data_IF_783281417063
#
_entry.id   IF_783281417063
#
_cell.length_a   1.000
_cell.length_b   1.000
_cell.length_c   1.000
_cell.angle_alpha   90.00
_cell.angle_beta   90.00
_cell.angle_gamma   90.00
#
_symmetry.space_group_name_H-M   'P 1'
#
loop_
_entity.id
_entity.type
_entity.pdbx_description
1 polymer ?
#
# COMPACT_ATOMS: atom_id res chain seq x y z
N UNK A 1 2.57 -19.54 -10.45
CA UNK A 1 1.84 -19.56 -8.84
C UNK A 1 2.26 -18.30 -9.04
N UNK A 2 1.09 -17.37 -9.22
CA UNK A 2 0.98 -15.91 -9.42
C UNK A 2 1.04 -15.50 -7.95
N UNK A 3 1.85 -14.52 -7.87
CA UNK A 3 1.82 -13.83 -6.78
C UNK A 3 1.29 -11.86 -7.17
N UNK A 4 0.46 -11.32 -6.06
CA UNK A 4 -0.70 -10.81 -6.42
C UNK A 4 0.35 -9.04 -5.48
N UNK A 5 -0.11 -8.12 -6.36
CA UNK A 5 -0.99 -6.69 -5.60
C UNK A 5 -1.24 -6.74 -6.17
N UNK A 6 -2.41 -5.80 -6.57
CA UNK A 6 -3.39 -4.80 -7.36
C UNK A 6 -2.65 -3.64 -7.68
N UNK A 7 -1.70 -3.67 -8.23
CA UNK A 7 -0.96 -2.87 -9.07
C UNK A 7 -0.41 -3.47 -10.72
N UNK A 8 -0.16 -2.12 -11.61
CA UNK A 8 0.06 -2.31 -13.02
C UNK A 8 1.35 -3.13 -13.05
N UNK A 9 1.18 -4.58 -13.88
CA UNK A 9 2.50 -5.06 -14.51
C UNK A 9 2.83 -4.22 -15.76
N UNK A 10 3.74 -3.55 -15.38
CA UNK A 10 4.31 -2.92 -16.79
C UNK A 10 5.72 -3.43 -16.82
N UNK A 11 5.96 -4.32 -18.26
CA UNK A 11 6.90 -4.82 -18.20
C UNK A 11 8.56 -4.40 -18.21
N UNK A 12 8.57 -2.92 -18.25
CA UNK A 12 9.99 -2.25 -18.01
C UNK A 12 10.56 -2.50 -15.76
N UNK A 13 9.29 -3.15 -15.29
CA UNK A 13 9.78 -2.62 -14.23
C UNK A 13 10.53 -3.97 -13.83
N UNK A 14 10.08 -5.38 -14.48
CA UNK A 14 10.70 -6.74 -14.38
C UNK A 14 12.39 -6.72 -14.29
N UNK A 15 12.97 -5.90 -15.45
CA UNK A 15 14.58 -6.11 -15.48
C UNK A 15 15.08 -5.38 -14.13
N UNK A 16 14.85 -4.04 -14.03
CA UNK A 16 15.49 -3.38 -12.45
C UNK A 16 14.92 -4.07 -11.22
N UNK A 17 13.72 -4.74 -11.24
CA UNK A 17 13.73 -5.38 -9.98
C UNK A 17 13.97 -6.81 -10.11
N UNK A 18 14.52 -7.68 -11.11
CA UNK A 18 15.08 -8.69 -11.39
C UNK A 18 16.83 -8.63 -10.43
N UNK A 19 17.37 -7.06 -10.89
CA UNK A 19 18.66 -6.90 -10.44
C UNK A 19 18.62 -6.83 -8.84
N UNK A 20 17.75 -6.06 -7.89
CA UNK A 20 17.52 -5.88 -6.85
C UNK A 20 17.14 -7.03 -6.14
N UNK A 21 17.17 -8.49 -6.39
CA UNK A 21 16.63 -9.77 -6.24
C UNK A 21 18.08 -10.27 -5.25
N UNK A 22 17.83 -10.63 -4.54
CA UNK A 22 18.61 -11.18 -3.28
C UNK A 22 19.60 -10.23 -2.45
N UNK A 23 19.44 -8.39 -2.90
CA UNK A 23 19.76 -7.59 -2.16
C UNK A 23 19.99 -7.15 -0.78
N UNK A 24 20.52 -7.32 0.28
CA UNK A 24 20.03 -6.52 1.73
C UNK A 24 19.72 -4.80 1.65
N UNK A 25 18.70 -4.53 1.17
CA UNK A 25 18.25 -3.06 1.63
C UNK A 25 18.03 -2.63 2.74
N UNK A 26 18.29 -0.75 3.42
CA UNK A 26 19.11 -0.82 4.56
C UNK A 26 19.70 -1.56 5.66
N UNK A 27 19.89 -2.47 5.08
CA UNK A 27 21.09 -3.05 6.23
C UNK A 27 20.02 -4.70 6.94
N UNK A 28 18.63 -4.26 6.45
CA UNK A 28 17.73 -5.65 7.31
C UNK A 28 17.10 -6.03 6.35
N UNK A 29 16.43 -5.59 4.65
CA UNK A 29 14.97 -5.90 4.44
C UNK A 29 16.26 -7.19 2.80
N UNK A 30 16.01 -8.15 3.06
CA UNK A 30 16.33 -9.14 2.03
C UNK A 30 15.61 -8.86 1.10
N UNK A 31 15.65 -8.45 -0.12
CA UNK A 31 14.77 -8.31 -1.68
C UNK A 31 13.93 -9.67 -2.08
N UNK A 32 13.10 -10.21 -2.36
CA UNK A 32 13.09 -11.55 -2.69
C UNK A 32 12.23 -11.36 -3.87
N UNK A 33 11.69 -10.49 -4.15
CA UNK A 33 10.87 -10.61 -5.74
C UNK A 33 10.23 -8.87 -6.09
N UNK A 34 10.09 -8.88 -7.16
CA UNK A 34 9.13 -7.36 -7.21
C UNK A 34 7.82 -8.34 -7.04
N UNK A 35 6.88 -6.88 -6.58
CA UNK A 35 5.33 -7.20 -6.15
C UNK A 35 4.36 -6.39 -7.19
N UNK A 36 4.59 -5.18 -7.21
CA UNK A 36 3.65 -4.09 -7.63
C UNK A 36 4.59 -2.64 -8.19
N UNK A 37 4.02 -1.88 -9.12
CA UNK A 37 4.42 -0.38 -9.16
C UNK A 37 3.19 0.60 -9.55
N UNK A 38 3.28 1.79 -9.26
CA UNK A 38 2.06 2.55 -9.51
C UNK A 38 3.12 3.63 -9.93
N UNK A 39 2.26 4.89 -10.43
CA UNK A 39 3.43 6.17 -10.29
C UNK A 39 3.90 6.74 -9.65
N UNK A 40 4.25 6.29 -8.88
CA UNK A 40 4.86 7.11 -7.56
C UNK A 40 5.77 5.93 -6.72
N UNK A 41 6.08 5.05 -6.90
CA UNK A 41 6.15 3.86 -5.99
C UNK A 41 6.24 2.30 -6.52
N UNK A 42 7.62 1.54 -5.76
CA UNK A 42 7.30 0.26 -6.59
C UNK A 42 7.53 -0.67 -5.02
N UNK A 43 6.99 -1.72 -5.02
CA UNK A 43 6.98 -2.56 -4.21
C UNK A 43 7.41 -3.85 -4.16
N UNK A 44 8.41 -4.57 -3.15
CA UNK A 44 8.68 -5.96 -3.61
C UNK A 44 8.53 -6.81 -1.78
N UNK A 45 8.08 -8.21 -2.31
CA UNK A 45 8.40 -8.63 -1.17
C UNK A 45 9.53 -9.21 -0.65
N UNK A 46 9.67 -8.60 0.57
CA UNK A 46 11.46 -8.26 1.23
C UNK A 46 10.86 -9.64 2.30
N UNK A 47 12.32 -10.25 3.11
CA UNK A 47 12.21 -10.62 4.30
C UNK A 47 13.25 -9.62 5.04
N UNK A 48 12.27 -9.14 6.55
CA UNK A 48 13.24 -8.65 7.26
C UNK A 48 14.16 -9.42 8.46
N UNK A 49 15.23 -9.26 8.44
CA UNK A 49 16.21 -9.52 9.20
C UNK A 49 16.60 -8.92 9.67
N UNK A 50 16.73 -9.34 11.31
CA UNK A 50 16.71 -9.33 12.53
C UNK A 50 17.44 -9.95 13.30
N UNK A 51 17.65 -10.04 14.84
CA UNK A 51 18.88 -10.08 16.08
C UNK A 51 18.35 -12.09 16.19
N UNK A 52 19.36 -12.68 16.34
CA UNK A 52 19.11 -14.43 16.51
C UNK A 52 18.76 -15.53 15.34
N UNK A 53 18.73 -14.77 14.10
CA UNK A 53 17.77 -15.52 12.89
C UNK A 53 16.56 -15.11 12.96
N UNK A 54 15.91 -14.22 13.69
CA UNK A 54 14.96 -13.21 13.41
C UNK A 54 14.38 -13.17 12.16
N UNK A 55 13.04 -13.76 11.51
CA UNK A 55 13.03 -13.98 10.01
C UNK A 55 11.38 -13.09 9.73
N UNK A 56 11.15 -12.25 9.33
CA UNK A 56 9.76 -11.53 9.23
C UNK A 56 9.59 -11.30 7.46
N UNK A 57 8.29 -11.95 6.89
CA UNK A 57 8.26 -11.48 5.95
C UNK A 57 7.47 -10.32 5.29
N UNK A 58 7.74 -8.83 4.62
CA UNK A 58 7.14 -8.03 4.92
C UNK A 58 6.97 -7.56 3.13
N UNK A 59 6.23 -6.63 3.19
CA UNK A 59 6.18 -5.81 1.95
C UNK A 59 7.00 -4.49 1.61
N UNK A 60 8.01 -4.19 1.17
CA UNK A 60 8.97 -3.27 1.23
C UNK A 60 8.35 -2.37 -0.22
N UNK A 61 7.52 -1.18 0.40
CA UNK A 61 7.14 -0.31 -0.65
C UNK A 61 8.41 1.09 -0.75
N UNK A 62 9.41 1.28 -1.95
CA UNK A 62 9.77 1.97 -1.70
C UNK A 62 9.22 3.52 -3.15
N UNK A 63 9.54 4.74 -2.75
CA UNK A 63 9.63 5.85 -4.12
C UNK A 63 10.31 5.47 -5.32
N UNK A 64 9.50 5.71 -6.00
CA UNK A 64 10.49 5.67 -7.76
C UNK A 64 11.47 6.45 -7.92
N UNK A 65 12.59 6.23 -8.06
CA UNK A 65 14.04 6.98 -7.83
C UNK A 65 14.15 8.49 -8.58
N UNK A 66 13.24 9.01 -9.78
CA UNK A 66 12.77 9.89 -10.50
C UNK A 66 11.93 10.83 -9.23
N UNK A 67 11.42 10.32 -8.69
CA UNK A 67 10.40 11.10 -7.62
C UNK A 67 11.45 11.28 -6.66
N UNK A 68 11.96 10.57 -6.06
CA UNK A 68 12.59 10.40 -4.24
C UNK A 68 13.75 11.74 -4.29
N UNK A 69 13.49 12.85 -5.52
CA UNK A 69 14.16 14.34 -5.20
C UNK A 69 13.47 15.39 -5.56
N UNK A 70 11.84 15.25 -5.42
CA UNK A 70 10.61 15.97 -4.81
C UNK A 70 10.29 15.63 -3.93
N UNK A 71 10.64 17.25 -3.08
CA UNK A 71 9.77 17.17 -1.42
C UNK A 71 8.65 16.70 -1.27
N UNK A 72 7.61 17.25 -2.56
CA UNK A 72 6.28 17.04 -2.58
C UNK A 72 6.01 15.45 -2.46
N UNK A 73 6.78 14.64 -3.42
CA UNK A 73 6.00 13.57 -3.34
C UNK A 73 6.30 12.63 -2.05
N UNK A 74 7.67 12.94 -1.87
CA UNK A 74 8.31 12.73 -0.36
C UNK A 74 7.42 12.94 0.71
N UNK A 75 7.06 14.13 0.90
CA UNK A 75 6.24 14.63 2.18
C UNK A 75 4.70 13.55 1.52
N UNK A 76 4.33 13.76 0.62
CA UNK A 76 3.28 12.84 0.42
C UNK A 76 2.90 11.38 1.25
N UNK A 77 4.12 10.47 0.85
CA UNK A 77 4.03 9.33 0.49
C UNK A 77 4.35 9.12 2.43
N UNK A 78 4.93 9.92 3.08
CA UNK A 78 5.31 9.46 4.55
C UNK A 78 4.33 10.15 5.07
N UNK A 79 3.34 10.73 5.15
CA UNK A 79 2.35 11.19 5.52
C UNK A 79 1.09 10.65 5.47
N UNK A 80 1.00 9.62 4.41
CA UNK A 80 0.18 8.26 4.46
C UNK A 80 0.57 7.38 5.23
N UNK A 81 1.61 6.99 5.13
CA UNK A 81 2.18 6.19 6.01
C UNK A 81 2.56 6.61 7.17
N UNK A 82 2.88 7.59 8.11
CA UNK A 82 2.43 8.09 9.24
C UNK A 82 1.30 7.71 9.98
N UNK A 83 -0.14 8.14 8.82
CA UNK A 83 -1.55 7.96 9.34
C UNK A 83 -1.68 6.60 9.87
N UNK A 84 -1.13 5.92 8.10
CA UNK A 84 -1.60 4.30 8.73
C UNK A 84 -0.81 4.01 10.15
N UNK A 85 0.88 4.10 10.32
CA UNK A 85 1.71 3.52 11.52
C UNK A 85 0.81 3.78 12.84
N UNK A 86 -0.02 4.67 12.97
CA UNK A 86 -0.67 5.04 14.46
C UNK A 86 -1.81 4.13 14.66
N UNK A 87 -2.45 3.00 13.79
CA UNK A 87 -3.77 2.30 12.89
C UNK A 87 -3.28 0.45 13.26
N UNK A 88 -3.81 -0.14 14.39
CA UNK A 88 -3.62 -1.77 14.80
C UNK A 88 -4.88 -2.05 14.86
N UNK A 89 -5.37 -2.78 13.58
CA UNK A 89 -6.54 -2.82 12.89
C UNK A 89 -6.66 -4.19 12.24
N UNK A 90 -7.60 -5.38 12.46
CA UNK A 90 -7.57 -6.06 11.53
C UNK A 90 -8.05 -6.10 10.32
N UNK A 91 -8.67 -5.66 9.76
CA UNK A 91 -9.39 -4.45 8.69
C UNK A 91 -8.18 -3.51 8.12
N UNK A 92 -7.32 -3.16 8.78
CA UNK A 92 -6.35 -2.12 8.18
C UNK A 92 -4.57 -2.67 7.93
N UNK A 93 -4.14 -2.44 6.83
CA UNK A 93 -3.07 -2.91 6.86
C UNK A 93 -1.86 -1.98 7.73
N UNK A 94 -0.47 -3.02 8.46
CA UNK A 94 0.02 -2.59 9.62
C UNK A 94 1.23 -2.35 8.66
N UNK A 95 2.03 -0.69 8.93
CA UNK A 95 3.02 -0.21 8.86
C UNK A 95 4.30 -1.05 10.59
N UNK A 96 5.20 -1.45 10.20
CA UNK A 96 6.14 -1.73 10.87
C UNK A 96 7.49 -0.70 10.75
N UNK A 97 7.64 -0.11 9.73
CA UNK A 97 8.78 0.65 9.76
C UNK A 97 8.73 1.72 8.44
N UNK A 98 9.58 2.53 8.72
CA UNK A 98 10.03 4.20 7.35
C UNK A 98 10.98 4.38 7.55
N UNK A 99 11.76 4.71 6.71
CA UNK A 99 13.06 5.19 6.78
C UNK A 99 13.74 5.73 5.34
N UNK A 100 15.12 5.75 5.14
CA UNK A 100 15.58 6.15 4.11
C UNK A 100 17.02 5.67 3.94
N UNK A 101 17.24 5.09 2.92
CA UNK A 101 18.91 4.41 2.74
C UNK A 101 19.26 5.11 1.30
N UNK A 102 20.49 5.36 1.50
CA UNK A 102 21.19 6.77 0.53
C UNK A 102 20.20 8.00 0.23
N UNK A 103 19.74 7.84 -1.21
CA UNK A 103 18.57 8.89 -1.63
C UNK A 103 17.23 7.91 -1.68
N UNK A 104 16.89 6.90 -1.50
CA UNK A 104 16.00 6.20 -1.43
C UNK A 104 15.05 6.22 -0.28
N UNK A 105 13.89 6.08 -0.41
CA UNK A 105 12.86 6.18 0.75
C UNK A 105 11.93 4.67 0.88
N UNK A 106 11.44 4.55 1.99
CA UNK A 106 10.78 3.47 1.99
C UNK A 106 9.53 3.45 2.95
N UNK A 107 8.75 2.35 3.02
CA UNK A 107 8.01 1.84 3.77
C UNK A 107 7.98 0.40 4.06
N UNK A 108 8.36 -0.15 4.41
CA UNK A 108 7.72 -1.36 5.73
C UNK A 108 6.69 -1.69 5.87
N UNK A 109 5.59 -3.07 5.48
CA UNK A 109 4.43 -2.89 6.12
C UNK A 109 3.65 -4.76 5.88
N UNK A 110 3.36 -5.00 6.67
CA UNK A 110 2.60 -6.12 6.62
C UNK A 110 2.49 -6.78 5.27
N UNK A 111 2.90 -7.78 3.87
CA UNK A 111 2.83 -8.54 3.27
C UNK A 111 0.93 -9.03 3.41
N UNK A 112 0.96 -8.54 2.61
CA UNK A 112 -0.61 -9.21 2.24
C UNK A 112 -1.00 -10.38 1.58
N UNK A 113 -1.42 -11.73 1.65
CA UNK A 113 -1.21 -12.60 0.74
C UNK A 113 -2.79 -12.74 0.38
N UNK A 114 -3.61 -11.85 -0.73
CA UNK A 114 -4.64 -11.66 -1.29
C UNK A 114 -4.43 -11.00 -2.68
N UNK A 115 -5.60 -10.80 -3.00
CA UNK A 115 -5.89 -9.73 -4.58
C UNK A 115 -6.78 -9.15 -4.02
N UNK A 116 -6.30 -7.60 -5.19
CA UNK A 116 -7.08 -6.20 -5.04
C UNK A 116 -9.12 -6.54 -4.99
N UNK A 117 -9.60 -6.40 -4.38
CA UNK A 117 -11.39 -6.10 -5.02
C UNK A 117 -11.13 -5.70 -6.62
N UNK A 118 -10.44 -4.68 -6.90
CA UNK A 118 -10.60 -3.99 -8.36
C UNK A 118 -10.02 -5.27 -9.06
N UNK A 119 -9.02 -5.75 -8.99
CA UNK A 119 -8.87 -7.08 -9.90
C UNK A 119 -9.56 -8.16 -9.69
N UNK A 120 -10.09 -8.25 -8.42
CA UNK A 120 -10.95 -9.32 -8.86
C UNK A 120 -12.33 -9.38 -9.49
N UNK A 121 -13.16 -7.96 -8.94
CA UNK A 121 -14.33 -7.71 -9.83
C UNK A 121 -13.74 -7.91 -11.49
N UNK A 122 -13.32 -6.63 -11.81
CA UNK A 122 -12.04 -6.85 -13.31
C UNK A 122 -11.92 -8.38 -14.14
N UNK A 123 -11.73 -9.38 -12.82
CA UNK A 123 -11.40 -10.55 -13.88
C UNK A 123 -13.07 -11.44 -13.76
N UNK A 124 -13.81 -11.52 -12.76
CA UNK A 124 -15.09 -12.04 -12.84
C UNK A 124 -15.44 -11.44 -13.88
N UNK A 125 -15.81 -10.47 -14.06
CA UNK A 125 -16.44 -9.48 -15.67
C UNK A 125 -15.94 -9.83 -16.55
N UNK A 126 -14.07 -10.14 -16.87
CA UNK A 126 -13.96 -10.30 -18.18
C UNK A 126 -14.38 -12.00 -18.42
N UNK A 127 -14.53 -12.94 -17.38
CA UNK A 127 -14.71 -14.02 -17.55
C UNK A 127 -16.62 -13.97 -17.72
N UNK A 128 -17.13 -13.02 -17.49
CA UNK A 128 -18.51 -12.89 -17.75
C UNK A 128 -19.59 -13.73 -16.34
N UNK A 129 -18.46 -13.05 -14.98
CA UNK A 129 -19.60 -13.76 -13.84
C UNK A 129 -19.37 -11.97 -13.24
N UNK A 130 -20.23 -11.94 -12.08
CA UNK A 130 -20.62 -11.12 -11.25
C UNK A 130 -20.00 -11.98 -9.39
N UNK A 131 -19.42 -10.89 -8.81
CA UNK A 131 -19.53 -11.39 -7.22
C UNK A 131 -20.72 -11.78 -6.88
N UNK A 132 -20.88 -12.20 -6.09
CA UNK A 132 -22.36 -12.85 -5.13
C UNK A 132 -22.45 -11.43 -4.14
N UNK A 133 -23.99 -11.16 -3.78
CA UNK A 133 -24.13 -9.89 -3.34
C UNK A 133 -23.31 -10.02 -1.92
N UNK A 134 -23.87 -11.55 -1.13
CA UNK A 134 -23.63 -11.73 0.40
C UNK A 134 -21.84 -11.33 0.06
N UNK A 135 -21.07 -11.51 -0.77
CA UNK A 135 -19.21 -11.40 -0.86
C UNK A 135 -19.18 -9.88 -0.63
N UNK A 136 -20.00 -9.44 -1.30
CA UNK A 136 -19.72 -7.85 -1.55
C UNK A 136 -20.05 -7.51 -0.54
N UNK A 137 -21.33 -7.36 -0.01
CA UNK A 137 -21.95 -7.41 1.61
C UNK A 137 -20.89 -7.58 2.94
N UNK A 138 -20.26 -8.48 2.52
CA UNK A 138 -19.24 -8.67 3.71
C UNK A 138 -17.81 -7.92 3.76
N UNK A 139 -17.42 -7.62 2.48
CA UNK A 139 -16.00 -7.09 2.13
C UNK A 139 -16.01 -6.03 2.57
N UNK A 140 -17.62 -4.92 2.55
CA UNK A 140 -18.08 -3.88 3.16
C UNK A 140 -17.76 -3.42 4.08
N UNK A 141 -18.62 -4.62 4.89
CA UNK A 141 -18.27 -4.54 6.70
C UNK A 141 -17.74 -4.58 7.12
N UNK A 142 -16.34 -5.50 6.66
CA UNK A 142 -14.81 -5.39 7.08
C UNK A 142 -14.50 -4.04 6.83
N UNK A 143 -14.33 -3.47 5.33
CA UNK A 143 -14.11 -1.94 5.82
C UNK A 143 -14.60 -1.40 6.04
N UNK A 144 -15.96 -1.00 6.62
CA UNK A 144 -16.53 -0.31 7.10
C UNK A 144 -15.93 -0.40 8.80
N UNK A 145 -15.61 -1.53 9.37
CA UNK A 145 -14.84 -1.89 10.72
C UNK A 145 -13.53 -1.36 11.00
N UNK A 146 -12.83 -1.23 9.63
CA UNK A 146 -11.45 -0.68 9.46
C UNK A 146 -11.69 0.76 9.40
N UNK A 147 -12.67 1.52 8.85
CA UNK A 147 -12.69 2.95 8.97
C UNK A 147 -12.94 3.26 10.28
N UNK A 148 -14.29 2.55 10.70
CA UNK A 148 -14.86 3.54 12.03
C UNK A 148 -13.55 2.85 12.96
N UNK A 149 -12.99 2.33 13.32
CA UNK A 149 -11.77 2.31 14.54
C UNK A 149 -10.55 3.35 13.63
N UNK A 150 -10.51 3.57 12.46
CA UNK A 150 -9.94 4.98 12.24
C UNK A 150 -10.44 6.10 12.81
N UNK A 151 -11.60 6.36 12.16
CA UNK A 151 -12.38 7.43 12.72
C UNK A 151 -12.23 7.69 14.17
N UNK A 152 -12.34 6.99 14.90
CA UNK A 152 -12.40 6.96 16.40
C UNK A 152 -11.61 7.00 17.28
N UNK A 153 -9.81 6.39 16.27
CA UNK A 153 -9.15 6.50 17.18
C UNK A 153 -8.49 7.85 17.66
N UNK A 154 -7.97 7.69 19.47
CA UNK A 154 -8.01 9.01 20.08
C UNK A 154 -6.56 8.64 20.36
N UNK A 155 -5.68 9.65 20.83
CA UNK A 155 -4.92 10.06 20.99
C UNK A 155 -4.71 9.70 22.76
N UNK A 156 -3.40 9.65 23.42
CA UNK A 156 -2.95 9.16 24.96
C UNK A 156 -3.91 10.50 25.71
N UNK A 157 -3.95 11.59 25.21
CA UNK A 157 -5.14 12.95 25.90
C UNK A 157 -6.70 12.81 25.58
N UNK A 158 -6.95 11.34 24.77
CA UNK A 158 -7.90 11.33 25.02
C UNK A 158 -8.65 12.29 23.64
N UNK A 159 -7.69 12.99 22.65
CA UNK A 159 -7.82 13.85 21.54
C UNK A 159 -8.20 13.04 20.40
N UNK A 160 -9.54 13.38 19.50
CA UNK A 160 -9.59 12.62 18.41
C UNK A 160 -8.40 12.70 17.23
N UNK A 161 -7.66 12.05 16.39
CA UNK A 161 -6.47 11.90 15.72
C UNK A 161 -7.61 12.60 14.52
N UNK A 162 -8.60 12.34 13.99
CA UNK A 162 -9.40 12.58 12.93
C UNK A 162 -8.62 11.88 11.54
N UNK A 163 -8.33 10.72 11.87
CA UNK A 163 -8.09 9.96 10.70
C UNK A 163 -9.00 9.61 9.69
N UNK A 164 -8.31 10.28 8.43
CA UNK A 164 -9.54 10.10 7.44
C UNK A 164 -8.94 9.32 6.43
N UNK A 165 -9.52 7.72 5.92
CA UNK A 165 -8.73 7.31 4.83
C UNK A 165 -8.82 8.58 3.16
N UNK A 166 -9.46 8.84 3.29
CA UNK A 166 -10.31 10.08 1.94
C UNK A 166 -10.09 9.51 0.23
N UNK A 167 -9.75 8.28 0.56
CA UNK A 167 -10.04 7.44 -1.01
C UNK A 167 -9.83 5.58 -1.04
N UNK A 168 -11.84 5.84 -0.43
CA UNK A 168 -11.93 4.18 -0.60
C UNK A 168 -12.46 3.94 -1.63
N UNK A 169 -10.80 2.97 -2.44
CA UNK A 169 -11.40 2.81 -3.81
C UNK A 169 -11.56 0.69 -3.83
N UNK A 170 -11.74 0.19 -4.48
CA UNK A 170 -11.59 -1.37 -4.85
C UNK A 170 -10.23 -1.44 -4.94
N UNK A 171 -9.43 -0.73 -5.88
CA UNK A 171 -8.06 -1.15 -5.93
C UNK A 171 -7.20 -0.95 -4.46
N UNK A 172 -7.69 -0.18 -3.60
CA UNK A 172 -7.28 -0.35 -1.77
C UNK A 172 -8.12 -1.25 -1.08
N UNK A 173 -8.49 -1.91 -1.59
CA UNK A 173 -9.20 -3.14 -0.60
C UNK A 173 -8.72 -4.56 -1.25
N UNK A 174 -8.01 -4.96 0.09
CA UNK A 174 -6.89 -6.23 -0.38
C UNK A 174 -8.19 -7.36 0.30
N UNK A 175 -8.27 -8.55 -0.46
CA UNK A 175 -8.82 -9.44 0.00
C UNK A 175 -7.96 -10.61 -0.15
N UNK A 176 -7.90 -10.90 1.59
CA UNK A 176 -7.11 -12.80 1.48
C UNK A 176 -7.33 -13.60 1.13
N UNK A 177 -6.54 -14.69 1.20
CA UNK A 177 -7.25 -16.04 0.56
C UNK A 177 -7.26 -16.91 1.55
N UNK A 178 -7.03 -16.15 2.78
CA UNK A 178 -7.37 -16.52 4.19
C UNK A 178 -9.39 -16.14 4.62
N UNK A 179 -9.73 -15.10 3.96
CA UNK A 179 -10.93 -14.65 4.26
C UNK A 179 -11.27 -13.43 4.31
N UNK A 180 -9.67 -12.76 5.30
CA UNK A 180 -9.79 -11.35 6.00
C UNK A 180 -9.59 -10.18 4.80
N UNK A 181 -10.13 -9.32 5.04
CA UNK A 181 -10.55 -7.86 4.35
C UNK A 181 -9.35 -6.94 4.94
N UNK A 182 -8.53 -6.34 4.18
CA UNK A 182 -7.44 -5.63 4.75
C UNK A 182 -7.43 -4.16 3.57
N UNK A 183 -7.66 -2.69 4.41
CA UNK A 183 -7.72 -1.83 3.55
C UNK A 183 -6.20 -1.22 3.95
N UNK A 184 -5.83 -0.75 2.79
CA UNK A 184 -4.18 -0.64 2.09
C UNK A 184 -4.05 1.40 2.19
N UNK A 185 -3.20 2.19 2.14
CA UNK A 185 -2.85 2.96 1.76
C UNK A 185 -3.89 4.52 2.65
N UNK A 186 -4.12 4.56 3.92
CA UNK A 186 -4.65 5.43 4.74
C UNK A 186 -3.74 7.02 4.53
N UNK A 187 -4.77 7.62 4.43
CA UNK A 187 -4.37 9.35 4.76
C UNK A 187 -4.21 10.06 3.71
N UNK A 188 -4.85 10.02 2.12
CA UNK A 188 -4.68 10.55 1.13
C UNK A 188 -5.76 11.98 1.47
N UNK A 189 -6.61 11.85 1.82
CA UNK A 189 -7.08 13.64 1.82
C UNK A 189 -6.19 14.88 2.47
N UNK A 190 -5.16 14.34 3.22
CA UNK A 190 -3.91 15.27 3.65
C UNK A 190 -3.25 15.85 2.73
N UNK A 191 -2.55 14.73 2.19
CA UNK A 191 -1.73 14.41 1.26
C UNK A 191 -1.91 14.92 -0.21
N UNK A 192 -3.44 14.95 -0.95
CA UNK A 192 -4.14 14.90 -2.25
C UNK A 192 -3.82 16.91 -1.80
N UNK A 193 -4.30 17.41 -0.88
CA UNK A 193 -4.72 19.31 -0.34
C UNK A 193 -3.37 19.47 -0.74
N UNK A 194 -1.77 19.21 -0.76
CA UNK A 194 -0.98 19.33 -0.46
C UNK A 194 -0.06 19.03 -2.56
N UNK A 195 -0.86 18.06 -3.02
CA UNK A 195 -0.15 17.98 -4.49
C UNK A 195 -1.81 18.94 -4.89
N UNK A 196 -2.41 19.81 -4.71
CA UNK A 196 -3.12 20.52 -5.23
C UNK A 196 -2.86 21.94 -5.39
N UNK A 197 -1.64 22.35 -4.22
CA UNK A 197 -0.93 23.40 -3.83
C UNK A 197 0.43 23.80 -5.23
N UNK A 198 0.74 22.96 -5.89
CA UNK A 198 1.58 22.78 -6.83
C UNK A 198 1.00 23.15 -7.95
N UNK A 199 1.96 24.26 -8.83
CA UNK A 199 0.72 24.37 -10.13
C UNK A 199 1.29 23.03 -10.87
N UNK A 200 -0.11 23.07 -11.42
CA UNK A 200 -0.93 21.98 -12.04
C UNK A 200 -0.05 21.44 -13.50
N UNK A 201 0.84 20.37 -13.36
CA UNK A 201 1.71 19.82 -14.68
C UNK A 201 1.43 18.28 -14.56
N UNK A 202 0.38 18.02 -13.79
CA UNK A 202 0.13 16.28 -13.78
C UNK A 202 -1.17 16.62 -13.78
N UNK A 203 -2.25 16.49 -14.57
CA UNK A 203 -3.26 16.53 -14.65
C UNK A 203 -3.11 15.67 -16.00
N UNK A 204 -2.63 14.70 -16.73
CA UNK A 204 -2.81 14.12 -18.04
C UNK A 204 -4.46 13.19 -17.41
N UNK A 205 -5.46 14.11 -18.25
CA UNK A 205 -6.96 12.77 -18.45
C UNK A 205 -6.13 11.93 -19.72
N UNK A 206 -6.91 11.00 -19.47
CA UNK A 206 -8.16 10.28 -20.24
C UNK A 206 -8.09 10.76 -21.72
N UNK A 207 -8.99 9.59 -22.11
CA UNK A 207 -10.24 8.48 -21.47
C UNK A 207 -10.21 7.12 -22.58
N UNK A 208 -11.48 6.10 -22.11
CA UNK A 208 -11.41 4.97 -22.61
C UNK A 208 -12.56 4.41 -22.08
#
# INVERSE_FOLDING_TARGET
MGFAIGWERGDTIREQAMEEQGRLFAGKYRILAPLGSDGISEVYLARQVGVEGFEKVVALRKILPELARDEVFVAVFFDEARAAAKLSHPNVVQIYDLGREGDDFFIAMEYLEGESLGFTVSHAWKSGHFLIEALVASVILEVCKGLEYAHKLEDEDGRPLNIVHGDVCPQKIIVLFSGGVKLVDFGIAQAASRMHQTPSGLSKGKPG
#
